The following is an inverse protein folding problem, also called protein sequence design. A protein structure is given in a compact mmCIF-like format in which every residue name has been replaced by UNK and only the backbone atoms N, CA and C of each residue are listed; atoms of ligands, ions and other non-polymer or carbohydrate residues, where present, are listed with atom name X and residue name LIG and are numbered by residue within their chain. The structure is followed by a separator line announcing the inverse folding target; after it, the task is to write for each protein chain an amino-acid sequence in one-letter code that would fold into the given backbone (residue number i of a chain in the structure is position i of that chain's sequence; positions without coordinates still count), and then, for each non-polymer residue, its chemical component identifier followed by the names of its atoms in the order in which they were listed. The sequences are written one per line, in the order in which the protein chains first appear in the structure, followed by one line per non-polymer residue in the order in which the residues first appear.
data_IF_688003896324
#
_entry.id   IF_688003896324
#
_cell.length_a   1.000
_cell.length_b   1.000
_cell.length_c   1.000
_cell.angle_alpha   90.00
_cell.angle_beta   90.00
_cell.angle_gamma   90.00
#
_symmetry.space_group_name_H-M   'P 1'
#
loop_
_entity.id
_entity.type
_entity.pdbx_description
1 polymer ?
#
# COMPACT_ATOMS: atom_id res chain seq x y z
N UNK A 1 10.75 4.05 13.02
CA UNK A 1 9.54 3.29 13.19
C UNK A 1 10.38 2.04 11.53
N UNK A 2 10.60 1.01 12.11
CA UNK A 2 10.36 0.02 11.71
C UNK A 2 9.48 -0.82 10.85
N UNK A 3 9.22 -1.00 9.65
CA UNK A 3 8.14 -1.47 9.11
C UNK A 3 7.99 -2.57 8.07
N UNK A 4 9.35 -3.13 8.11
CA UNK A 4 9.74 -3.86 7.65
C UNK A 4 11.26 -4.52 8.15
N UNK A 5 11.42 -5.87 8.60
CA UNK A 5 12.41 -6.28 9.15
C UNK A 5 13.27 -6.45 8.30
N UNK A 6 14.78 -6.06 8.89
CA UNK A 6 15.88 -6.03 7.70
C UNK A 6 16.30 -4.51 7.25
N UNK A 7 15.19 -3.69 6.93
CA UNK A 7 15.21 -2.11 6.62
C UNK A 7 15.49 -1.26 7.53
N UNK A 8 16.27 -0.45 7.28
CA UNK A 8 16.69 0.70 8.20
C UNK A 8 15.35 1.34 8.44
N UNK A 9 15.15 2.39 9.74
CA UNK A 9 14.27 3.17 10.31
C UNK A 9 14.46 4.17 9.10
N UNK A 10 13.38 5.27 8.87
CA UNK A 10 13.95 6.38 8.44
C UNK A 10 14.19 7.18 9.25
N UNK A 11 14.67 8.30 8.84
CA UNK A 11 16.14 9.44 9.74
C UNK A 11 14.92 10.61 8.97
N UNK A 12 14.18 11.40 10.07
CA UNK A 12 13.59 12.54 10.18
C UNK A 12 14.34 13.64 10.71
N UNK A 13 14.99 14.52 10.17
CA UNK A 13 15.76 15.99 10.55
C UNK A 13 15.77 16.94 10.32
N UNK A 14 16.07 18.01 10.62
CA UNK A 14 15.94 19.29 9.68
C UNK A 14 17.51 19.34 8.91
N UNK A 15 16.91 19.55 7.74
CA UNK A 15 17.92 20.49 6.71
C UNK A 15 17.93 21.72 6.71
N UNK A 16 17.10 22.90 7.02
CA UNK A 16 17.49 23.77 7.66
C UNK A 16 16.45 23.88 9.12
N UNK A 17 17.01 24.20 10.05
CA UNK A 17 16.23 24.51 11.65
C UNK A 17 16.04 26.25 11.87
N UNK A 18 14.65 26.26 12.38
CA UNK A 18 14.31 27.51 12.69
C UNK A 18 15.66 28.60 12.83
N UNK A 19 15.93 28.31 13.83
CA UNK A 19 17.23 28.95 14.70
C UNK A 19 18.71 29.39 13.17
N UNK A 20 18.50 28.57 12.62
CA UNK A 20 19.42 28.61 11.17
C UNK A 20 19.10 29.20 10.32
N UNK A 21 17.98 29.29 9.67
CA UNK A 21 17.51 30.41 8.94
C UNK A 21 17.41 31.60 9.66
N UNK A 22 17.15 32.15 10.66
CA UNK A 22 17.12 33.34 11.23
C UNK A 22 18.62 33.71 11.08
N UNK A 23 19.52 33.53 10.51
CA UNK A 23 21.26 33.73 9.75
C UNK A 23 21.03 34.13 7.80
N UNK A 24 19.60 33.42 7.64
CA UNK A 24 20.03 33.65 6.09
C UNK A 24 18.52 34.74 5.62
N UNK A 25 17.96 34.86 6.72
CA UNK A 25 16.22 35.52 6.54
C UNK A 25 16.20 36.90 6.86
N UNK A 26 15.72 37.94 6.79
CA UNK A 26 15.20 39.42 6.96
C UNK A 26 15.15 39.15 8.23
N UNK A 27 15.17 40.05 9.49
CA UNK A 27 14.85 40.06 11.16
C UNK A 27 13.09 39.48 11.11
N UNK A 28 12.97 38.98 11.95
CA UNK A 28 11.37 38.59 12.11
C UNK A 28 11.04 37.40 10.99
N UNK A 29 11.40 36.88 10.27
CA UNK A 29 11.34 35.65 9.58
C UNK A 29 12.39 34.29 9.76
N UNK A 30 10.96 33.71 9.72
CA UNK A 30 11.88 32.35 10.14
C UNK A 30 11.42 30.92 9.47
N UNK A 31 11.98 30.16 9.03
CA UNK A 31 11.48 28.70 7.87
C UNK A 31 11.97 27.59 8.48
N UNK A 32 11.22 26.68 8.31
CA UNK A 32 12.01 25.22 9.08
C UNK A 32 11.62 24.42 7.27
N UNK A 33 12.79 23.78 7.16
CA UNK A 33 12.76 22.46 6.08
C UNK A 33 13.33 21.27 6.67
N UNK A 34 12.66 20.29 6.51
CA UNK A 34 12.89 19.28 6.63
C UNK A 34 13.40 18.24 6.03
N UNK A 35 14.14 17.16 6.43
CA UNK A 35 14.77 16.24 5.28
C UNK A 35 14.20 14.68 6.36
N UNK A 36 13.96 13.63 5.19
CA UNK A 36 13.52 12.55 5.48
C UNK A 36 14.58 11.78 4.41
N UNK A 37 15.36 10.91 5.06
CA UNK A 37 15.79 9.68 4.77
C UNK A 37 15.36 8.44 5.01
N UNK A 38 14.71 7.57 3.64
CA UNK A 38 14.26 6.36 4.26
C UNK A 38 13.96 5.75 2.91
N UNK A 39 13.85 3.92 3.44
CA UNK A 39 13.38 3.00 2.10
C UNK A 39 12.08 3.10 2.09
N UNK A 40 11.82 3.21 0.58
CA UNK A 40 10.44 3.32 0.14
C UNK A 40 9.02 2.83 0.47
N UNK A 41 9.79 1.16 0.73
CA UNK A 41 8.50 0.21 1.56
C UNK A 41 8.41 0.72 2.99
N UNK A 42 8.00 1.83 3.72
CA UNK A 42 7.99 2.12 4.57
C UNK A 42 6.65 2.70 5.43
N UNK A 43 5.81 2.08 5.76
CA UNK A 43 4.49 2.64 6.25
C UNK A 43 3.53 1.91 5.24
N UNK A 44 2.25 2.60 5.08
CA UNK A 44 1.17 1.93 4.25
C UNK A 44 1.91 2.86 2.91
N UNK A 45 2.39 2.06 1.90
CA UNK A 45 2.90 2.24 0.62
C UNK A 45 1.91 1.93 -1.00
N UNK A 46 2.53 2.05 -1.51
CA UNK A 46 1.98 1.78 -3.07
C UNK A 46 3.11 1.05 -4.26
N UNK A 47 2.80 -0.18 -4.33
CA UNK A 47 3.87 -0.78 -5.67
C UNK A 47 3.64 -0.51 -6.57
N UNK A 48 4.50 -0.16 -7.61
CA UNK A 48 4.30 0.36 -9.13
C UNK A 48 4.42 -1.19 -9.66
N UNK A 49 4.48 -1.55 -11.25
CA UNK A 49 4.85 -2.25 -11.94
C UNK A 49 6.51 -2.51 -11.85
N UNK A 50 7.17 -1.54 -11.69
CA UNK A 50 8.19 -0.95 -12.10
C UNK A 50 8.92 -1.72 -10.70
N UNK A 51 8.47 -1.99 -9.33
CA UNK A 51 9.10 -2.38 -7.50
C UNK A 51 9.57 -4.14 -8.57
N UNK A 52 8.72 -4.57 -9.24
CA UNK A 52 9.04 -6.24 -9.76
C UNK A 52 9.34 -6.42 -11.24
N UNK A 53 9.36 -5.49 -11.55
CA UNK A 53 9.57 -5.51 -13.32
C UNK A 53 10.43 -4.17 -13.99
N UNK A 54 11.59 -4.49 -14.44
CA UNK A 54 12.31 -3.56 -14.47
C UNK A 54 12.42 -1.91 -15.32
N UNK A 55 11.08 -2.73 -16.25
CA UNK A 55 10.72 -2.18 -17.39
C UNK A 55 9.27 -1.59 -17.38
N UNK A 56 8.84 -2.19 -15.91
CA UNK A 56 7.12 -1.67 -15.98
C UNK A 56 7.09 -0.19 -15.19
N UNK A 57 6.10 0.31 -15.23
CA UNK A 57 6.02 1.88 -15.22
C UNK A 57 6.24 1.84 -13.48
N UNK A 58 6.92 3.43 -13.74
CA UNK A 58 6.90 3.51 -12.49
C UNK A 58 6.14 4.67 -11.81
N UNK A 59 6.52 4.97 -10.45
CA UNK A 59 5.38 6.07 -9.97
C UNK A 59 5.42 7.15 -10.76
N UNK A 60 6.04 7.80 -11.33
CA UNK A 60 5.83 8.58 -12.36
C UNK A 60 4.76 8.28 -13.42
N UNK A 61 4.90 7.20 -13.91
CA UNK A 61 4.06 6.73 -14.94
C UNK A 61 2.82 5.78 -14.82
N UNK A 62 2.44 5.57 -13.47
CA UNK A 62 1.30 5.90 -12.58
C UNK A 62 -0.01 6.80 -13.10
N UNK A 63 -0.88 6.31 -14.14
CA UNK A 63 -2.52 6.87 -14.06
C UNK A 63 -3.08 7.29 -13.23
N UNK A 64 -3.12 8.16 -12.49
CA UNK A 64 -4.32 8.76 -11.42
C UNK A 64 -5.51 8.13 -11.40
N UNK A 65 -6.27 7.70 -11.95
CA UNK A 65 -6.96 6.88 -12.25
C UNK A 65 -7.04 5.54 -11.68
N UNK A 66 -6.06 4.77 -12.17
CA UNK A 66 -5.95 3.85 -10.74
C UNK A 66 -5.38 4.06 -9.73
N UNK A 67 -5.09 4.76 -8.69
CA UNK A 67 -5.10 5.30 -7.96
C UNK A 67 -6.24 6.44 -6.43
N UNK A 68 -6.33 6.78 -7.52
CA UNK A 68 -7.89 7.87 -6.91
C UNK A 68 -8.81 7.87 -7.39
N UNK A 69 -9.98 8.05 -6.59
CA UNK A 69 -11.33 7.94 -6.36
C UNK A 69 -11.81 6.61 -7.07
N UNK A 70 -10.77 5.26 -6.47
CA UNK A 70 -11.23 4.35 -6.83
C UNK A 70 -13.26 3.73 -6.20
N UNK A 71 -13.84 3.45 -7.00
CA UNK A 71 -15.08 2.40 -6.18
C UNK A 71 -14.35 1.26 -5.63
N UNK A 72 -14.53 1.60 -4.25
CA UNK A 72 -13.92 0.24 -3.33
C UNK A 72 -14.87 -0.65 -2.75
N UNK A 73 -14.62 -2.00 -3.17
CA UNK A 73 -14.81 -3.63 -2.49
C UNK A 73 -14.13 -3.90 -1.39
N UNK A 74 -14.77 -3.95 -0.27
CA UNK A 74 -13.90 -4.52 1.04
C UNK A 74 -14.02 -5.55 1.16
N UNK A 75 -13.26 -6.86 1.46
CA UNK A 75 -13.26 -8.35 1.46
C UNK A 75 -12.73 -8.17 2.96
N UNK A 76 -14.31 -9.47 3.38
CA UNK A 76 -13.96 -9.76 4.73
C UNK A 76 -13.25 -11.14 4.71
N UNK A 77 -12.08 -10.82 5.15
CA UNK A 77 -10.92 -12.44 5.13
C UNK A 77 -10.87 -12.67 6.57
N UNK A 78 -11.93 -11.79 7.96
CA UNK A 78 -10.96 -11.54 9.16
C UNK A 78 -11.36 -13.19 10.33
N UNK A 79 -12.41 -13.90 9.76
CA UNK A 79 -12.70 -15.68 10.22
C UNK A 79 -12.18 -16.86 9.69
N UNK A 80 -10.99 -16.25 9.10
CA UNK A 80 -10.21 -17.57 8.05
C UNK A 80 -9.45 -18.57 9.26
N UNK A 81 -9.50 -19.49 8.42
CA UNK A 81 -8.83 -21.23 9.61
C UNK A 81 -7.22 -20.77 9.03
N UNK A 82 -7.44 -20.13 8.08
CA UNK A 82 -5.45 -20.35 7.15
C UNK A 82 -4.98 -18.43 6.96
N UNK A 83 -3.96 -18.88 6.85
CA UNK A 83 -3.08 -17.49 6.43
C UNK A 83 -3.25 -17.05 5.22
N UNK A 84 -3.36 -18.24 3.86
CA UNK A 84 -3.77 -17.72 2.58
C UNK A 84 -5.23 -17.49 2.13
N UNK A 85 -5.28 -16.65 1.58
CA UNK A 85 -6.54 -15.95 1.41
C UNK A 85 -6.41 -16.64 -0.10
N UNK A 86 -7.84 -17.63 -0.44
CA UNK A 86 -7.77 -18.59 -1.84
C UNK A 86 -8.72 -17.41 -2.73
N UNK A 87 -8.84 -18.09 -3.89
CA UNK A 87 -9.72 -17.19 -4.55
C UNK A 87 -11.22 -16.90 -4.58
N UNK A 88 -11.91 -18.18 -3.48
CA UNK A 88 -13.39 -17.99 -3.31
C UNK A 88 -13.72 -17.04 -2.18
N UNK A 89 -12.89 -16.32 -1.87
CA UNK A 89 -13.59 -15.03 -0.92
C UNK A 89 -13.28 -14.27 -1.73
N UNK A 90 -13.17 -14.24 -3.33
CA UNK A 90 -13.24 -12.84 -4.14
C UNK A 90 -14.35 -13.13 -5.45
N UNK A 91 -14.86 -14.86 -5.41
CA UNK A 91 -15.81 -15.06 -6.88
C UNK A 91 -17.05 -14.34 -6.86
N UNK A 92 -17.47 -13.85 -5.80
CA UNK A 92 -19.13 -13.24 -5.55
C UNK A 92 -18.99 -11.91 -5.68
N UNK A 93 -18.06 -11.23 -5.93
CA UNK A 93 -18.18 -9.89 -5.70
C UNK A 93 -18.11 -9.33 -6.89
N UNK A 94 -18.61 -8.55 -7.23
CA UNK A 94 -18.21 -7.15 -8.81
C UNK A 94 -17.17 -6.55 -8.48
N UNK A 95 -15.35 -6.85 -8.96
CA UNK A 95 -14.66 -6.14 -8.63
C UNK A 95 -14.38 -5.72 -9.81
N UNK A 96 -14.68 -5.31 -11.02
CA UNK A 96 -14.15 -5.51 -11.93
C UNK A 96 -14.29 -3.44 -12.27
N UNK A 97 -13.26 -2.70 -12.53
CA UNK A 97 -13.06 -1.44 -12.04
C UNK A 97 -12.68 -0.85 -10.85
N UNK A 98 -12.46 -1.93 -9.80
CA UNK A 98 -12.76 -1.49 -8.50
C UNK A 98 -11.18 -1.31 -7.70
N UNK A 99 -11.21 -0.46 -6.58
CA UNK A 99 -9.98 -1.18 -5.45
C UNK A 99 -10.79 -2.22 -4.91
N UNK A 100 -9.70 -3.40 -4.58
CA UNK A 100 -10.20 -4.25 -4.22
C UNK A 100 -9.17 -4.25 -2.60
N UNK A 101 -9.90 -3.64 -1.61
CA UNK A 101 -9.51 -4.07 -0.20
C UNK A 101 -9.52 -5.02 0.66
N UNK A 102 -8.40 -6.07 0.79
CA UNK A 102 -8.39 -7.09 1.45
C UNK A 102 -8.64 -7.23 3.26
N UNK A 103 -9.46 -6.82 4.14
CA UNK A 103 -9.66 -6.49 5.50
C UNK A 103 -9.24 -8.48 6.01
N UNK A 104 -8.21 -8.28 6.77
CA UNK A 104 -7.90 -9.17 7.19
C UNK A 104 -8.06 -9.27 8.74
N UNK A 105 -7.79 -7.73 9.22
CA UNK A 105 -7.81 -7.30 10.91
C UNK A 105 -6.19 -7.44 11.36
N UNK A 106 -5.39 -7.93 10.68
CA UNK A 106 -3.59 -8.51 10.98
C UNK A 106 -3.35 -6.42 11.44
N UNK A 107 -3.76 -5.64 10.67
CA UNK A 107 -3.41 -4.02 11.32
C UNK A 107 -3.60 -3.74 12.72
N UNK A 108 -4.34 -4.74 13.74
CA UNK A 108 -4.19 -4.93 14.98
C UNK A 108 -3.06 -5.36 16.03
N UNK A 109 -2.15 -6.21 14.88
CA UNK A 109 -0.76 -6.08 15.26
C UNK A 109 0.14 -4.92 14.48
N UNK A 110 -0.13 -4.17 14.37
CA UNK A 110 0.88 -2.84 13.86
C UNK A 110 1.80 -2.43 14.91
N UNK A 111 3.08 -2.15 14.91
CA UNK A 111 4.14 -1.67 15.31
C UNK A 111 4.19 -2.60 17.07
N UNK A 112 4.19 -3.97 16.57
CA UNK A 112 4.31 -5.67 17.35
C UNK A 112 5.04 -6.09 16.55
N UNK A 113 5.62 -7.37 17.45
CA UNK A 113 6.77 -8.38 16.64
C UNK A 113 6.14 -9.24 15.71
N UNK A 114 4.63 -9.42 16.18
CA UNK A 114 3.56 -10.03 15.96
C UNK A 114 3.13 -9.91 14.47
N UNK A 115 3.44 -8.76 14.08
CA UNK A 115 2.92 -7.99 12.52
C UNK A 115 3.77 -8.68 11.42
N UNK A 116 5.03 -9.14 11.98
CA UNK A 116 6.39 -9.62 11.28
C UNK A 116 6.01 -11.14 10.67
N UNK A 117 5.03 -11.59 11.46
CA UNK A 117 5.24 -13.49 11.57
C UNK A 117 3.82 -13.75 11.30
N UNK A 118 3.59 -15.20 10.28
CA UNK A 118 2.24 -15.68 10.05
C UNK A 118 1.24 -15.19 9.91
N UNK A 119 1.70 -13.36 8.91
CA UNK A 119 0.42 -12.52 8.36
C UNK A 119 0.25 -13.26 7.83
N UNK A 120 -1.31 -13.16 7.40
CA UNK A 120 -2.25 -13.32 6.57
C UNK A 120 -1.55 -13.08 4.74
N UNK A 121 -1.86 -13.38 3.55
CA UNK A 121 -1.89 -13.40 2.28
C UNK A 121 -2.87 -13.91 1.43
N UNK A 122 -2.61 -13.48 -0.07
CA UNK A 122 -3.35 -13.98 -1.29
C UNK A 122 -2.63 -15.03 -2.11
N UNK A 123 -3.56 -15.82 -2.43
CA UNK A 123 -2.91 -16.94 -3.14
C UNK A 123 -2.64 -16.53 -4.79
N UNK A 124 -1.52 -17.10 -5.56
CA UNK A 124 -1.35 -16.72 -6.55
C UNK A 124 -2.58 -16.97 -7.52
N UNK A 125 -3.62 -17.85 -7.46
CA UNK A 125 -4.91 -17.92 -7.82
C UNK A 125 -6.00 -16.89 -7.67
N UNK A 126 -5.79 -16.75 -6.22
CA UNK A 126 -6.59 -15.20 -5.98
C UNK A 126 -6.09 -13.97 -6.89
N UNK A 127 -4.90 -13.54 -6.69
CA UNK A 127 -4.30 -13.05 -7.89
C UNK A 127 -4.80 -12.78 -9.20
N UNK A 128 -4.76 -14.21 -10.08
CA UNK A 128 -5.15 -14.03 -11.22
C UNK A 128 -6.37 -14.13 -11.82
N UNK A 129 -7.44 -14.38 -10.38
CA UNK A 129 -8.69 -13.88 -10.74
C UNK A 129 -8.73 -12.46 -10.61
N UNK A 130 -8.51 -11.62 -9.51
CA UNK A 130 -8.36 -10.24 -9.77
C UNK A 130 -7.60 -9.35 -10.49
N UNK A 131 -6.81 -10.52 -11.63
CA UNK A 131 -6.16 -9.67 -12.58
C UNK A 131 -7.45 -9.38 -13.76
N UNK A 132 -7.89 -10.93 -13.82
CA UNK A 132 -8.90 -11.13 -14.77
C UNK A 132 -10.07 -10.72 -14.98
N UNK A 133 -10.55 -10.59 -13.72
CA UNK A 133 -11.87 -9.88 -13.30
C UNK A 133 -11.91 -8.38 -13.62
N UNK A 134 -10.67 -7.72 -13.74
CA UNK A 134 -10.54 -6.59 -13.62
C UNK A 134 -10.29 -5.52 -12.84
N UNK A 135 -10.02 -5.91 -11.75
CA UNK A 135 -9.20 -5.01 -10.04
C UNK A 135 -8.45 -3.79 -10.67
N UNK A 136 -8.51 -2.77 -10.34
CA UNK A 136 -7.70 -2.00 -10.77
C UNK A 136 -6.70 -1.60 -9.96
N UNK A 137 -6.88 -1.88 -8.89
CA UNK A 137 -5.93 -1.63 -7.56
C UNK A 137 -6.35 -2.85 -6.35
N UNK A 138 -5.20 -3.28 -5.75
CA UNK A 138 -5.63 -4.56 -4.67
C UNK A 138 -4.58 -4.50 -3.15
N UNK A 139 -5.52 -3.78 -2.05
CA UNK A 139 -4.96 -3.32 -0.99
C UNK A 139 -4.85 -4.77 0.25
N UNK A 140 -4.33 -4.40 0.78
CA UNK A 140 -4.29 -5.44 2.10
C UNK A 140 -3.93 -5.00 3.27
N UNK A 141 -4.13 -5.06 4.28
CA UNK A 141 -4.08 -4.49 5.82
C UNK A 141 -2.64 -5.72 6.66
N UNK A 142 -2.40 -6.45 5.91
CA UNK A 142 -1.25 -6.99 6.42
C UNK A 142 0.32 -6.65 5.95
N UNK A 143 1.61 -7.44 6.60
CA UNK A 143 2.90 -6.91 6.11
C UNK A 143 2.92 -6.98 4.69
N UNK A 144 2.14 -8.07 4.20
CA UNK A 144 2.77 -8.59 2.54
C UNK A 144 1.61 -9.14 1.96
N UNK A 145 1.05 -8.89 0.45
CA UNK A 145 -0.05 -9.35 -0.27
C UNK A 145 0.45 -11.05 -0.35
N UNK A 146 1.79 -11.13 -0.89
CA UNK A 146 2.26 -12.69 -1.02
C UNK A 146 3.10 -12.77 0.41
N UNK A 147 2.83 -14.76 0.38
CA UNK A 147 3.72 -15.23 1.21
C UNK A 147 4.83 -14.93 1.56
N UNK A 148 5.27 -14.82 2.36
CA UNK A 148 7.40 -14.12 2.63
C UNK A 148 8.10 -15.50 3.03
N UNK A 149 7.10 -16.75 3.08
CA UNK A 149 8.50 -17.98 3.60
C UNK A 149 8.88 -18.54 2.38
N UNK A 150 8.49 -18.35 0.88
CA UNK A 150 9.31 -19.10 0.17
C UNK A 150 10.20 -18.05 -0.58
N UNK A 151 9.86 -16.75 -1.21
CA UNK A 151 10.55 -16.07 -1.68
C UNK A 151 10.12 -16.01 -3.24
N UNK A 152 8.54 -16.64 -3.56
CA UNK A 152 8.28 -17.12 -4.56
C UNK A 152 7.70 -15.57 -5.28
N UNK A 153 6.86 -15.14 -4.25
CA UNK A 153 6.14 -13.77 -4.55
C UNK A 153 4.67 -13.48 -5.78
N UNK A 154 3.95 -14.48 -5.82
CA UNK A 154 3.10 -15.00 -7.00
C UNK A 154 2.19 -13.85 -7.24
N UNK A 155 1.57 -12.85 -6.08
CA UNK A 155 0.65 -11.96 -6.50
C UNK A 155 1.44 -10.95 -6.96
N UNK A 156 2.56 -10.30 -6.38
CA UNK A 156 3.35 -9.13 -6.83
C UNK A 156 3.48 -9.83 -8.47
N UNK A 157 4.41 -10.25 -9.00
CA UNK A 157 3.78 -10.97 -9.94
C UNK A 157 3.06 -10.67 -10.96
N UNK A 158 1.83 -11.04 -10.70
CA UNK A 158 0.73 -11.44 -11.62
C UNK A 158 -0.12 -9.82 -11.40
N UNK A 159 -0.15 -9.11 -10.52
CA UNK A 159 -0.87 -8.09 -10.20
C UNK A 159 0.11 -6.64 -11.10
N UNK A 160 0.96 -6.96 -10.86
CA UNK A 160 1.96 -5.67 -11.14
C UNK A 160 2.60 -6.05 -13.00
N UNK A 161 2.34 -7.36 -13.20
CA UNK A 161 2.39 -7.55 -14.25
C UNK A 161 1.11 -7.35 -15.59
N UNK A 162 -0.21 -7.17 -14.61
CA UNK A 162 -1.00 -6.64 -15.50
C UNK A 162 -1.63 -4.85 -15.19
N UNK A 163 -0.41 -4.24 -14.97
CA UNK A 163 -0.52 -3.02 -14.37
C UNK A 163 -1.30 -2.66 -12.96
N UNK A 164 -1.88 -3.77 -12.20
CA UNK A 164 -2.54 -3.23 -11.32
C UNK A 164 -1.70 -2.85 -9.55
N UNK A 165 -2.16 -1.85 -9.33
CA UNK A 165 -0.73 -1.15 -7.92
C UNK A 165 -1.37 -1.86 -6.93
N UNK A 166 -0.55 -1.93 -6.00
CA UNK A 166 -0.45 -2.89 -4.83
C UNK A 166 -0.29 -2.03 -3.77
N UNK A 167 -1.32 -1.78 -2.50
CA UNK A 167 -1.31 -0.90 -1.43
C UNK A 167 -1.03 -2.25 -0.51
N UNK A 168 -0.08 -2.11 0.49
CA UNK A 168 0.32 -3.12 1.68
C UNK A 168 0.74 -2.32 2.89
N UNK A 169 0.32 -2.32 3.94
CA UNK A 169 -0.03 -2.00 5.43
C UNK A 169 -1.02 -0.87 5.49
N UNK A 170 -2.32 -1.25 4.42
CA UNK A 170 -3.68 -0.71 5.55
C UNK A 170 -3.56 -1.14 6.42
N UNK A 171 -4.63 -0.20 7.32
CA UNK A 171 -5.15 -0.02 8.39
C UNK A 171 -6.87 0.39 8.25
N UNK A 172 -7.67 0.10 9.70
CA UNK A 172 -9.16 0.36 9.75
C UNK A 172 -9.25 -0.01 8.95
N UNK A 173 -9.46 -1.21 8.24
CA UNK A 173 -10.44 -1.69 6.91
C UNK A 173 -11.98 -1.86 7.64
N UNK A 174 -11.55 -2.85 8.75
CA UNK A 174 -13.08 -2.67 9.66
C UNK A 174 -13.70 -2.00 9.77
N UNK A 175 -13.75 -0.31 9.26
CA UNK A 175 -14.30 0.63 9.73
C UNK A 175 -15.11 0.99 8.26
N UNK A 176 -14.80 0.75 7.33
CA UNK A 176 -15.11 1.14 5.98
C UNK A 176 -16.50 -0.29 5.88
N UNK A 177 -17.50 0.33 5.09
CA UNK A 177 -18.61 -0.74 4.38
C UNK A 177 -17.78 -1.45 3.66
N UNK A 178 -18.73 -2.29 3.34
CA UNK A 178 -18.03 -3.60 2.31
C UNK A 178 -18.00 -3.22 1.02
N UNK A 179 -18.68 -2.31 0.36
CA UNK A 179 -19.32 -1.11 -0.91
C UNK A 179 -19.47 -0.25 -0.29
N UNK A 180 -19.41 0.93 -1.78
CA UNK A 180 -19.86 2.30 -1.67
C UNK A 180 -18.58 3.51 -0.83
N UNK A 181 -17.71 3.12 -0.85
CA UNK A 181 -16.89 3.96 -0.47
C UNK A 181 -15.75 4.23 -1.12
N UNK A 182 -15.36 5.24 -1.48
CA UNK A 182 -14.27 5.97 -2.78
C UNK A 182 -13.20 5.70 -1.74
N UNK A 183 -11.55 4.87 -2.67
CA UNK A 183 -10.61 4.98 -1.89
C UNK A 183 -9.80 5.96 -2.90
N UNK A 184 -8.34 6.25 -2.13
CA UNK A 184 -7.79 7.15 -2.56
C UNK A 184 -5.84 6.70 -1.66
N UNK A 185 -4.84 6.32 -3.26
CA UNK A 185 -3.65 5.93 -2.46
C UNK A 185 -2.65 6.53 -3.55
N UNK A 186 -2.67 8.03 -3.91
CA UNK A 186 -1.71 8.63 -4.39
C UNK A 186 -0.71 8.97 -4.12
N UNK A 187 0.82 8.02 -4.61
CA UNK A 187 2.12 8.29 -4.03
C UNK A 187 2.38 9.18 -5.15
N UNK A 188 3.97 10.42 -4.26
CA UNK A 188 4.28 11.32 -4.95
C UNK A 188 5.27 10.87 -6.56
N UNK A 189 4.73 11.93 -7.23
CA UNK A 189 5.61 11.27 -8.41
C UNK A 189 7.13 11.28 -8.81
N UNK A 190 7.37 10.50 -8.46
CA UNK A 190 8.81 10.38 -8.48
C UNK A 190 9.72 8.95 -9.63
N UNK A 191 10.18 9.85 -10.46
CA UNK A 191 11.11 8.86 -12.02
C UNK A 191 11.81 7.94 -11.48
N UNK A 192 12.28 6.26 -11.99
CA UNK A 192 12.57 5.25 -11.87
C UNK A 192 12.72 5.07 -10.34
N UNK A 193 11.34 4.85 -9.77
CA UNK A 193 11.08 4.35 -8.57
C UNK A 193 9.83 3.69 -8.28
N UNK A 194 9.81 2.57 -7.66
CA UNK A 194 9.41 1.61 -7.71
C UNK A 194 8.10 1.77 -6.70
N UNK A 195 8.21 2.23 -5.79
CA UNK A 195 7.10 2.30 -4.33
C UNK A 195 7.65 3.03 -3.83
N UNK A 196 6.23 3.94 -3.03
CA UNK A 196 6.45 4.96 -2.01
C UNK A 196 5.24 5.28 -1.04
N UNK A 197 5.40 5.24 0.11
CA UNK A 197 4.23 5.45 1.69
C UNK A 197 3.27 6.74 0.78
N UNK A 198 2.24 6.35 1.15
CA UNK A 198 1.12 7.22 0.41
C UNK A 198 0.21 7.84 1.47
N UNK A 199 -0.24 8.30 1.88
CA UNK A 199 -1.38 8.62 2.99
C UNK A 199 -2.93 7.94 2.59
N UNK A 200 -2.81 6.31 2.22
CA UNK A 200 -4.59 6.29 1.87
C UNK A 200 -5.56 6.25 2.65
N UNK A 201 -6.74 6.39 2.25
CA UNK A 201 -7.59 7.53 2.58
C UNK A 201 -8.87 6.66 1.77
N UNK A 202 -10.17 6.66 2.45
CA UNK A 202 -11.40 6.57 1.87
C UNK A 202 -12.58 7.55 2.05
N UNK A 203 -13.40 7.71 1.73
CA UNK A 203 -14.60 8.81 1.58
C UNK A 203 -15.88 7.70 1.72
N UNK A 204 -16.27 7.73 2.76
CA UNK A 204 -17.48 6.80 2.86
C UNK A 204 -18.85 7.75 3.21
N UNK A 205 -19.84 7.43 2.62
CA UNK A 205 -20.97 7.93 2.16
C UNK A 205 -21.61 8.19 3.96
N UNK A 206 -22.10 9.38 4.51
CA UNK A 206 -22.94 8.93 5.28
C UNK A 206 -24.71 8.84 5.44
#
# INVERSE_FOLDING_TARGET
MITYKGLPAPVICDFLSREESRKLYAQGTEFHIGKIEMVANTGTYVDSPFHRYAHGKDLSELELSSLVDLDCVVVRATSRQTRAIARAAFERLDVRGKAVLVHTGWDTHWRTDRYFSGHPFLTGDAAQYLADAGAVLVGIDSLNIDDTADGSRPVHSILLGRDVPIVEHLCNLGQLPERGSRFFAAPVKVKAFGTFPVRAFAIVER
#
